data_IF_880957385611
#
_entry.id   IF_880957385611
#
_cell.length_a   1.000
_cell.length_b   1.000
_cell.length_c   1.000
_cell.angle_alpha   90.00
_cell.angle_beta   90.00
_cell.angle_gamma   90.00
#
_symmetry.space_group_name_H-M   'P 1'
#
loop_
_entity.id
_entity.type
_entity.pdbx_description
1 polymer ?
#
# COMPACT_ATOMS: atom_id res chain seq x y z
N UNK A 1 -0.45 12.92 -4.46
CA UNK A 1 -0.80 13.95 -5.46
C UNK A 1 -1.06 15.17 -4.54
N UNK A 2 -0.36 16.18 -3.78
CA UNK A 2 -0.65 17.16 -3.41
C UNK A 2 -1.70 17.84 -3.33
N UNK A 3 -2.38 18.35 -4.46
CA UNK A 3 -3.69 18.80 -4.33
C UNK A 3 -4.67 18.43 -4.37
N UNK A 4 -5.03 16.89 -4.07
CA UNK A 4 -5.69 16.12 -3.93
C UNK A 4 -5.60 15.32 -2.49
N UNK A 5 -4.37 15.65 -2.20
CA UNK A 5 -4.59 14.55 -0.57
C UNK A 5 -4.31 12.93 -0.76
N UNK A 6 -4.17 12.56 -1.51
CA UNK A 6 -4.08 11.33 -1.52
C UNK A 6 -3.08 10.97 -2.06
N UNK A 7 -2.56 9.93 -1.52
CA UNK A 7 -0.72 9.34 -1.70
C UNK A 7 -0.85 7.67 -1.76
N UNK A 8 -0.46 7.15 -2.96
CA UNK A 8 -0.84 5.76 -3.23
C UNK A 8 0.47 5.02 -2.91
N UNK A 9 0.45 3.80 -2.45
CA UNK A 9 1.60 2.74 -3.05
C UNK A 9 1.38 1.58 -2.83
N UNK A 10 1.93 0.61 -3.73
CA UNK A 10 1.80 -0.86 -4.08
C UNK A 10 2.40 -1.77 -3.29
N UNK A 11 1.65 -2.69 -2.89
CA UNK A 11 2.05 -3.81 -1.98
C UNK A 11 1.17 -4.66 -2.24
N UNK A 12 2.19 -6.11 -2.44
CA UNK A 12 1.47 -7.65 -2.37
C UNK A 12 1.06 -7.89 -1.39
N UNK A 13 -0.12 -8.72 -1.62
CA UNK A 13 -0.76 -9.59 -0.38
C UNK A 13 -0.93 -10.71 -0.20
N UNK A 14 -1.50 -11.44 0.80
CA UNK A 14 -2.00 -13.42 0.84
C UNK A 14 -3.05 -13.05 -0.28
N UNK A 15 -3.43 -14.65 0.01
CA UNK A 15 -4.49 -15.10 -0.72
C UNK A 15 -6.16 -14.25 -0.55
N UNK A 16 -5.93 -13.64 1.04
CA UNK A 16 -7.29 -13.06 1.43
C UNK A 16 -7.43 -11.73 0.19
N UNK A 17 -6.20 -11.03 -0.45
CA UNK A 17 -6.91 -9.84 -1.70
C UNK A 17 -8.09 -10.15 -2.15
N UNK A 18 -8.69 -9.04 -2.34
CA UNK A 18 -10.04 -9.54 -3.37
C UNK A 18 -11.71 -10.04 -1.99
N UNK A 19 -11.09 -10.93 -0.88
CA UNK A 19 -11.65 -11.67 -0.84
C UNK A 19 -12.66 -10.97 0.92
N UNK A 20 -13.43 -10.44 1.11
CA UNK A 20 -14.54 -9.85 1.75
C UNK A 20 -14.57 -10.24 3.26
N UNK A 21 -14.54 -11.94 3.01
CA UNK A 21 -14.72 -12.15 4.65
C UNK A 21 -12.85 -12.88 4.75
N UNK A 22 -12.10 -13.26 4.03
CA UNK A 22 -10.67 -13.52 4.85
C UNK A 22 -9.96 -12.17 5.27
N UNK A 23 -8.97 -12.42 5.90
CA UNK A 23 -7.89 -11.70 6.69
C UNK A 23 -7.05 -10.98 5.88
N UNK A 24 -7.26 -9.92 5.32
CA UNK A 24 -6.29 -9.19 4.70
C UNK A 24 -4.72 -8.87 5.52
N UNK A 25 -3.95 -9.48 4.83
CA UNK A 25 -2.41 -9.09 5.34
C UNK A 25 -1.48 -8.76 3.88
N UNK A 26 -0.27 -7.96 3.66
CA UNK A 26 0.53 -7.50 3.54
C UNK A 26 1.53 -8.84 3.62
N UNK A 27 2.20 -8.79 2.59
CA UNK A 27 3.38 -10.19 2.19
C UNK A 27 4.27 -9.88 3.00
N UNK A 28 4.69 -8.52 2.78
CA UNK A 28 6.61 -8.29 3.20
C UNK A 28 6.02 -7.52 4.56
N UNK A 29 6.76 -7.43 5.15
CA UNK A 29 6.78 -6.56 6.38
C UNK A 29 7.39 -4.92 5.84
N UNK A 30 6.37 -4.33 6.83
CA UNK A 30 6.71 -2.35 6.66
C UNK A 30 7.53 -1.78 8.06
N UNK A 31 8.62 -1.00 7.17
CA UNK A 31 9.47 -0.32 8.02
C UNK A 31 8.59 0.94 8.77
N UNK A 32 9.62 1.92 9.71
CA UNK A 32 8.92 2.56 10.73
C UNK A 32 8.13 3.51 9.70
N UNK A 33 9.01 3.95 8.88
CA UNK A 33 8.77 4.58 8.08
C UNK A 33 7.45 4.51 7.16
N UNK A 34 6.80 3.46 6.76
CA UNK A 34 5.13 3.29 6.86
C UNK A 34 4.12 3.73 8.40
N UNK A 35 4.84 2.85 9.45
CA UNK A 35 3.92 3.40 10.39
C UNK A 35 4.08 4.87 10.89
N UNK A 36 4.79 5.66 10.53
CA UNK A 36 4.37 7.45 10.44
C UNK A 36 3.11 7.48 9.92
N UNK A 37 3.09 7.14 8.38
CA UNK A 37 2.39 7.51 7.65
C UNK A 37 0.77 6.96 8.02
N UNK A 38 0.95 5.55 9.05
CA UNK A 38 -0.42 4.90 9.29
C UNK A 38 -0.68 5.67 10.28
N UNK A 39 -0.09 6.32 11.50
CA UNK A 39 -0.32 6.82 11.81
C UNK A 39 -1.02 8.39 11.73
N UNK A 40 -0.66 9.12 10.76
CA UNK A 40 -0.86 10.28 9.79
C UNK A 40 -2.29 10.01 9.39
N UNK A 41 -2.49 8.83 9.06
CA UNK A 41 -3.94 8.41 8.32
C UNK A 41 -5.21 8.53 9.53
N UNK A 42 -4.34 8.24 11.03
CA UNK A 42 -5.32 7.60 12.13
C UNK A 42 -5.66 8.97 12.22
N UNK A 43 -5.09 10.27 12.33
CA UNK A 43 -5.02 11.45 13.00
C UNK A 43 -6.33 11.83 11.83
N UNK A 44 -6.49 11.83 10.67
CA UNK A 44 -7.01 12.52 9.44
C UNK A 44 -8.45 11.53 9.67
N UNK A 45 -8.31 10.80 10.84
CA UNK A 45 -9.69 10.26 11.21
C UNK A 45 -10.58 10.91 12.22
N UNK A 46 -10.13 11.63 12.89
CA UNK A 46 -10.58 11.98 13.78
C UNK A 46 -10.64 13.96 13.13
N UNK A 47 -12.19 13.90 12.67
CA UNK A 47 -13.03 15.11 12.76
C UNK A 47 -13.23 15.92 14.13
N UNK A 48 -12.61 17.06 14.26
CA UNK A 48 -13.63 17.29 15.66
C UNK A 48 -14.71 18.09 15.64
N UNK A 49 -14.98 18.28 14.86
CA UNK A 49 -16.39 18.70 13.92
C UNK A 49 -17.32 17.85 13.93
N UNK A 50 -17.28 16.77 13.39
CA UNK A 50 -17.78 15.74 13.70
C UNK A 50 -18.20 15.52 15.48
N UNK A 51 -17.43 15.29 15.97
CA UNK A 51 -17.21 15.33 17.12
C UNK A 51 -17.86 16.48 18.33
N UNK A 52 -18.14 18.01 17.95
CA UNK A 52 -18.29 18.70 18.03
C UNK A 52 -17.41 19.24 19.42
N UNK A 53 -16.67 18.91 19.60
CA UNK A 53 -14.99 19.45 19.94
C UNK A 53 -14.77 20.99 19.75
N UNK A 54 -14.90 22.17 20.16
CA UNK A 54 -13.89 23.03 20.54
C UNK A 54 -12.91 22.94 20.33
N UNK A 55 -12.23 22.96 19.42
CA UNK A 55 -10.35 22.81 19.17
C UNK A 55 -9.87 24.44 19.20
N UNK A 56 -9.09 24.67 19.77
CA UNK A 56 -8.20 26.31 19.49
C UNK A 56 -7.29 25.75 18.39
N UNK A 57 -7.01 26.73 17.57
CA UNK A 57 -6.43 26.38 16.39
C UNK A 57 -4.93 26.79 16.97
N UNK A 58 -4.15 25.59 17.46
CA UNK A 58 -2.95 26.23 18.09
C UNK A 58 -1.78 25.50 17.30
N UNK A 59 -0.69 26.23 16.35
CA UNK A 59 0.36 25.84 15.51
C UNK A 59 -0.04 25.26 14.10
N UNK A 60 0.22 25.92 12.98
CA UNK A 60 0.22 24.86 12.00
C UNK A 60 1.27 23.67 11.78
N UNK A 61 0.70 22.69 13.01
CA UNK A 61 1.60 21.01 12.23
C UNK A 61 1.28 21.04 11.34
N UNK A 62 3.13 21.04 10.34
CA UNK A 62 2.56 20.29 9.10
C UNK A 62 2.33 18.74 8.81
N UNK A 63 0.99 18.95 9.17
CA UNK A 63 1.03 17.34 8.94
C UNK A 63 0.39 17.23 7.13
N UNK A 64 1.26 16.31 6.75
CA UNK A 64 1.34 15.94 5.39
C UNK A 64 -0.49 15.49 5.11
N UNK A 65 -1.07 15.97 4.99
CA UNK A 65 -2.61 15.94 5.09
C UNK A 65 -3.21 15.02 4.00
N UNK A 66 -2.48 14.01 3.62
CA UNK A 66 -2.57 13.10 2.63
C UNK A 66 -2.86 11.92 3.32
N UNK A 67 -4.32 11.32 2.25
CA UNK A 67 -5.09 10.23 2.94
C UNK A 67 -3.93 9.11 2.11
N UNK A 68 -3.38 8.31 3.10
CA UNK A 68 -2.32 7.11 2.28
C UNK A 68 -3.07 5.57 2.25
N UNK A 69 -2.96 5.08 0.68
CA UNK A 69 -3.98 4.22 0.74
C UNK A 69 -2.79 2.97 -0.09
N UNK A 70 -3.23 1.53 0.07
CA UNK A 70 -2.49 0.53 -0.58
C UNK A 70 -3.70 -0.07 -1.64
N UNK A 71 -2.68 -0.03 -2.78
CA UNK A 71 -3.08 -0.90 -3.80
C UNK A 71 -2.62 -2.31 -3.26
N UNK A 72 -3.52 -3.02 -3.11
CA UNK A 72 -3.02 -4.61 -2.79
C UNK A 72 -3.37 -5.09 -4.04
N UNK A 73 -2.21 -6.41 -4.24
CA UNK A 73 -2.15 -7.46 -5.44
C UNK A 73 -1.72 -8.68 -5.50
N UNK A 74 -2.67 -9.41 -5.53
CA UNK A 74 -1.72 -10.85 -5.20
C UNK A 74 -2.35 -11.78 -6.65
N UNK A 75 -1.20 -12.57 -6.88
CA UNK A 75 -1.45 -13.47 -7.97
C UNK A 75 -1.07 -14.41 -7.99
N UNK A 76 -1.92 -15.53 -8.46
CA UNK A 76 -1.85 -17.22 -7.91
C UNK A 76 -1.65 -17.77 -9.36
N UNK A 77 -1.53 -17.15 -10.47
CA UNK A 77 -1.06 -17.98 -11.73
C UNK A 77 -2.27 -18.00 -12.97
N UNK A 78 -3.53 -17.81 -12.11
CA UNK A 78 -4.89 -18.08 -13.34
C UNK A 78 -5.45 -16.97 -13.52
N UNK A 79 -5.05 -16.00 -12.39
CA UNK A 79 -5.62 -14.50 -11.78
C UNK A 79 -4.94 -13.67 -10.89
N UNK A 80 -4.88 -11.98 -11.37
CA UNK A 80 -4.57 -11.42 -10.55
C UNK A 80 -6.03 -10.72 -9.84
N UNK A 81 -5.94 -10.82 -8.54
CA UNK A 81 -6.85 -10.20 -8.03
C UNK A 81 -5.80 -8.78 -6.83
N UNK A 82 -6.77 -7.41 -6.80
CA UNK A 82 -6.44 -6.40 -6.32
C UNK A 82 -7.37 -5.82 -5.88
N UNK A 83 -6.85 -4.98 -4.50
CA UNK A 83 -8.04 -4.08 -3.47
C UNK A 83 -7.20 -2.69 -3.39
N UNK A 84 -7.88 -1.71 -3.10
CA UNK A 84 -7.54 -0.48 -2.70
C UNK A 84 -7.63 -0.85 -1.25
N UNK A 85 -7.24 0.11 -0.53
CA UNK A 85 -6.98 -0.61 0.83
C UNK A 85 -6.23 0.26 1.75
N UNK A 86 -6.96 1.16 2.61
CA UNK A 86 -6.59 2.12 3.45
C UNK A 86 -6.00 1.36 4.96
N UNK A 87 -4.72 1.66 5.25
CA UNK A 87 -3.66 0.95 6.11
C UNK A 87 -4.10 1.79 7.66
N UNK A 88 -4.89 0.63 8.61
CA UNK A 88 -5.05 1.12 9.96
C UNK A 88 -3.99 0.76 10.71
N UNK A 89 -3.03 -0.45 11.21
CA UNK A 89 -2.40 -0.92 11.45
C UNK A 89 -1.26 -1.25 11.37
N UNK A 90 0.07 -1.90 11.88
CA UNK A 90 1.18 -2.85 11.55
C UNK A 90 0.98 -3.87 12.75
N UNK A 91 0.99 -5.11 12.36
CA UNK A 91 1.08 -5.79 13.49
C UNK A 91 2.07 -5.92 14.01
N UNK A 92 2.29 -6.90 15.21
CA UNK A 92 4.12 -7.19 15.77
C UNK A 92 4.88 -8.17 14.60
N UNK A 93 4.46 -8.53 14.18
CA UNK A 93 5.40 -9.07 13.01
C UNK A 93 5.86 -7.99 11.89
N UNK A 94 5.23 -7.12 11.89
CA UNK A 94 5.73 -5.81 11.30
C UNK A 94 4.55 -5.52 9.68
N UNK A 95 3.75 -6.60 9.69
CA UNK A 95 2.82 -6.57 8.43
C UNK A 95 2.06 -5.65 8.57
N UNK A 96 1.28 -4.84 7.84
CA UNK A 96 -0.30 -4.45 7.70
C UNK A 96 -0.94 -5.45 7.61
N UNK A 97 -1.82 -5.59 8.44
CA UNK A 97 -2.83 -6.72 8.99
C UNK A 97 -4.43 -6.19 9.18
N UNK A 98 -4.54 -4.87 9.56
CA UNK A 98 -5.81 -4.53 9.66
C UNK A 98 -5.94 -2.99 8.71
N UNK A 99 -6.86 -3.09 8.37
CA UNK A 99 -7.52 -1.90 7.03
C UNK A 99 -8.64 -1.03 7.40
N UNK A 100 -8.86 0.18 7.40
CA UNK A 100 -9.68 0.75 7.73
C UNK A 100 -10.91 0.87 6.67
N UNK A 101 -10.65 0.33 5.59
CA UNK A 101 -11.50 0.81 4.79
C UNK A 101 -10.62 -0.22 3.67
N UNK A 102 -11.58 -1.24 2.84
CA UNK A 102 -11.29 -2.26 1.66
C UNK A 102 -12.40 -2.10 0.55
N UNK A 103 -11.87 -1.36 -0.88
CA UNK A 103 -12.38 -1.31 -2.13
C UNK A 103 -11.92 -2.11 -3.01
N UNK A 104 -12.88 -3.17 -3.45
CA UNK A 104 -12.97 -4.05 -3.82
C UNK A 104 -12.72 -4.55 -5.39
N UNK A 105 -12.26 -4.75 -6.41
CA UNK A 105 -12.36 -5.12 -8.04
C UNK A 105 -12.28 -6.54 -8.39
N UNK A 106 -12.72 -6.75 -9.60
CA UNK A 106 -13.08 -7.75 -9.90
C UNK A 106 -11.84 -8.27 -10.72
N UNK A 107 -11.61 -9.57 -10.29
CA UNK A 107 -10.35 -10.17 -10.26
C UNK A 107 -9.92 -10.41 -12.17
N UNK A 108 -9.12 -10.60 -12.42
CA UNK A 108 -8.57 -10.22 -13.83
C UNK A 108 -8.32 -11.71 -14.05
N UNK A 109 -8.71 -12.44 -14.63
CA UNK A 109 -7.80 -13.71 -15.71
C UNK A 109 -6.80 -13.10 -16.34
N UNK A 110 -6.15 -14.23 -15.41
CA UNK A 110 -4.37 -13.84 -16.49
C UNK A 110 -4.45 -14.13 -17.98
N UNK A 111 -5.16 -15.04 -18.57
CA UNK A 111 -5.34 -14.87 -19.97
C UNK A 111 -6.17 -13.48 -20.87
N UNK A 112 -6.63 -12.66 -19.91
CA UNK A 112 -7.32 -11.28 -20.11
C UNK A 112 -5.88 -10.52 -20.61
N UNK A 113 -4.87 -10.37 -19.77
CA UNK A 113 -4.26 -9.80 -19.28
C UNK A 113 -3.20 -9.38 -20.35
N UNK A 114 -3.02 -8.21 -21.15
CA UNK A 114 -2.01 -7.94 -22.48
C UNK A 114 -0.91 -8.59 -22.15
N UNK A 115 0.16 -9.19 -22.90
CA UNK A 115 1.32 -9.44 -22.53
C UNK A 115 1.68 -8.63 -23.24
N UNK A 116 2.74 -7.56 -22.71
CA UNK A 116 3.48 -6.90 -23.42
C UNK A 116 4.73 -7.79 -23.95
N UNK A 117 5.02 -7.83 -25.34
CA UNK A 117 5.83 -9.12 -25.20
C UNK A 117 6.95 -8.20 -25.83
N UNK A 118 7.91 -7.85 -24.76
CA UNK A 118 9.36 -6.83 -24.59
C UNK A 118 9.77 -7.25 -25.73
N UNK A 119 10.65 -6.44 -26.34
CA UNK A 119 11.52 -6.29 -27.51
C UNK A 119 11.76 -7.83 -27.25
N UNK A 120 12.42 -8.75 -28.26
CA UNK A 120 12.99 -10.13 -28.75
C UNK A 120 14.44 -10.09 -27.95
N UNK A 121 14.91 -11.01 -27.04
CA UNK A 121 15.83 -10.93 -26.08
C UNK A 121 16.77 -10.46 -27.34
N UNK A 122 17.99 -9.31 -26.43
CA UNK A 122 19.06 -9.11 -26.35
C UNK A 122 19.55 -9.87 -25.80
N UNK A 123 20.48 -10.88 -26.65
CA UNK A 123 21.48 -11.72 -26.14
C UNK A 123 22.36 -11.04 -24.72
N UNK A 124 21.89 -11.59 -23.11
CA UNK A 124 22.88 -10.89 -22.33
C UNK A 124 23.79 -12.03 -22.01
N UNK A 125 25.23 -11.39 -22.86
CA UNK A 125 26.67 -12.47 -22.58
C UNK A 125 27.42 -11.47 -21.75
N UNK A 126 26.40 -9.90 -21.17
CA UNK A 126 27.15 -9.35 -19.84
C UNK A 126 27.26 -9.53 -18.52
N UNK A 127 28.17 -10.48 -17.93
CA UNK A 127 28.40 -10.59 -16.73
C UNK A 127 28.41 -9.09 -16.04
N UNK A 128 26.90 -9.27 -15.43
CA UNK A 128 26.26 -7.70 -13.96
C UNK A 128 27.68 -8.12 -12.54
N UNK A 129 28.55 -7.39 -12.78
CA UNK A 129 29.40 -7.22 -11.71
C UNK A 129 28.59 -5.98 -10.72
N UNK A 130 27.85 -6.40 -9.78
CA UNK A 130 27.92 -5.28 -8.90
C UNK A 130 28.82 -5.47 -7.68
N UNK A 131 29.33 -3.89 -7.95
CA UNK A 131 29.75 -4.00 -6.40
C UNK A 131 29.25 -3.54 -5.09
N UNK A 132 29.23 -4.24 -3.96
CA UNK A 132 28.69 -4.23 -2.83
C UNK A 132 29.85 -3.12 -1.92
N UNK A 133 29.83 -2.01 -1.43
CA UNK A 133 30.91 -1.47 -0.53
C UNK A 133 30.16 -1.66 0.66
N UNK A 134 30.24 -2.27 1.39
CA UNK A 134 29.47 -1.55 3.01
C UNK A 134 30.24 -0.37 3.24
N UNK A 135 29.34 0.36 3.94
CA UNK A 135 29.40 1.87 4.88
C UNK A 135 30.29 1.39 6.34
N UNK A 136 30.91 1.48 6.52
CA UNK A 136 31.55 1.78 7.74
C UNK A 136 31.51 2.89 8.64
#
# INVERSE_FOLDING_TARGET
NKKIGIELAVTSGTKAVGQANEHLKSKNSKGNATGEIIANNLQLSFDPDVLGLQVKPETPVTLYNNEFWYLVVHSDGDEVRFELSKPYSIGDDGHVDSWKERIFFEPIPMDDIPVDKGQEDMEDDEDIVVDVSRKI
#
